data_IF_396209358758
#
_entry.id   IF_396209358758
#
_cell.length_a   1.000
_cell.length_b   1.000
_cell.length_c   1.000
_cell.angle_alpha   90.00
_cell.angle_beta   90.00
_cell.angle_gamma   90.00
#
_symmetry.space_group_name_H-M   'P 1'
#
loop_
_entity.id
_entity.type
_entity.pdbx_description
1 polymer ?
#
# COMPACT_ATOMS: atom_id res chain seq x y z
N UNK A 1 -24.36 -24.26 -60.85
CA UNK A 1 -22.98 -23.26 -60.97
C UNK A 1 -23.46 -22.45 -59.62
N UNK A 2 -22.92 -23.38 -58.50
CA UNK A 2 -23.84 -22.86 -56.91
C UNK A 2 -22.71 -22.26 -56.23
N UNK A 3 -21.44 -23.18 -56.28
CA UNK A 3 -20.31 -23.56 -55.03
C UNK A 3 -19.29 -22.96 -55.06
N UNK A 4 -18.90 -22.04 -55.81
CA UNK A 4 -17.62 -21.13 -55.80
C UNK A 4 -17.75 -19.94 -55.14
N UNK A 5 -19.14 -19.23 -54.50
CA UNK A 5 -19.42 -17.95 -53.88
C UNK A 5 -19.21 -18.39 -52.40
N UNK A 6 -19.63 -19.51 -51.86
CA UNK A 6 -19.11 -19.47 -50.37
C UNK A 6 -18.44 -19.78 -49.93
N UNK A 7 -16.67 -19.94 -50.19
CA UNK A 7 -15.78 -20.45 -49.88
C UNK A 7 -14.52 -19.01 -49.68
N UNK A 8 -15.41 -17.84 -50.60
CA UNK A 8 -14.38 -16.65 -49.88
C UNK A 8 -14.93 -16.17 -48.89
N UNK A 9 -16.46 -16.65 -48.48
CA UNK A 9 -16.80 -15.32 -47.56
C UNK A 9 -16.19 -15.95 -46.22
N UNK A 10 -15.80 -17.48 -46.02
CA UNK A 10 -15.76 -17.89 -44.67
C UNK A 10 -14.21 -17.38 -44.68
N UNK A 11 -13.19 -17.39 -45.63
CA UNK A 11 -11.48 -16.69 -45.53
C UNK A 11 -12.14 -15.15 -44.86
N UNK A 12 -12.49 -14.66 -45.35
CA UNK A 12 -12.93 -13.34 -44.79
C UNK A 12 -13.56 -12.92 -43.76
N UNK A 13 -14.23 -13.91 -43.05
CA UNK A 13 -14.38 -14.15 -41.73
C UNK A 13 -13.25 -13.95 -40.54
N UNK A 14 -12.29 -15.01 -40.88
CA UNK A 14 -11.85 -16.11 -39.98
C UNK A 14 -10.23 -15.13 -39.95
N UNK A 15 -10.26 -13.66 -41.21
CA UNK A 15 -9.58 -13.00 -41.24
C UNK A 15 -9.60 -11.60 -40.34
N UNK A 16 -10.85 -11.35 -40.57
CA UNK A 16 -11.36 -10.57 -39.29
C UNK A 16 -11.25 -10.75 -38.12
N UNK A 17 -11.25 -11.89 -37.13
CA UNK A 17 -10.92 -12.27 -35.94
C UNK A 17 -9.90 -12.40 -35.75
N UNK A 18 -9.02 -12.97 -36.49
CA UNK A 18 -7.39 -12.58 -36.64
C UNK A 18 -6.82 -11.43 -35.99
N UNK A 19 -7.44 -10.14 -36.95
CA UNK A 19 -6.85 -8.63 -36.12
C UNK A 19 -7.19 -8.47 -35.04
N UNK A 20 -8.22 -9.05 -34.38
CA UNK A 20 -8.48 -8.65 -32.56
C UNK A 20 -7.96 -8.52 -31.29
N UNK A 21 -6.65 -9.74 -31.79
CA UNK A 21 -6.00 -10.25 -30.55
C UNK A 21 -4.93 -9.55 -30.39
N UNK A 22 -4.55 -8.48 -31.45
CA UNK A 22 -3.23 -7.41 -30.95
C UNK A 22 -3.72 -6.26 -30.13
N UNK A 23 -4.75 -5.59 -30.47
CA UNK A 23 -5.50 -4.26 -29.72
C UNK A 23 -5.31 -4.61 -28.53
N UNK A 24 -5.94 -5.63 -28.22
CA UNK A 24 -6.00 -6.54 -26.47
C UNK A 24 -4.67 -6.40 -25.90
N UNK A 25 -3.62 -7.06 -26.12
CA UNK A 25 -2.48 -7.10 -25.77
C UNK A 25 -1.75 -5.86 -25.50
N UNK A 26 -1.65 -4.83 -26.40
CA UNK A 26 -1.02 -3.52 -26.43
C UNK A 26 -1.92 -2.56 -25.53
N UNK A 27 -3.08 -2.91 -24.81
CA UNK A 27 -3.53 -2.57 -23.55
C UNK A 27 -3.15 -2.93 -22.76
N UNK A 28 -3.03 -3.99 -22.57
CA UNK A 28 -2.82 -4.75 -21.23
C UNK A 28 -1.63 -4.12 -20.72
N UNK A 29 -0.55 -4.45 -21.62
CA UNK A 29 0.75 -3.75 -21.50
C UNK A 29 0.83 -2.41 -20.96
N UNK A 30 0.49 -1.58 -21.64
CA UNK A 30 0.29 0.10 -21.21
C UNK A 30 -0.54 0.10 -19.73
N UNK A 31 -1.57 -0.37 -19.68
CA UNK A 31 -2.11 -0.34 -18.35
C UNK A 31 -1.26 -1.35 -16.96
N UNK A 32 -0.66 -2.24 -17.87
CA UNK A 32 0.41 -2.68 -16.47
C UNK A 32 1.46 -1.46 -16.04
N UNK A 33 2.13 -1.38 -17.34
CA UNK A 33 2.76 0.04 -17.23
C UNK A 33 2.50 1.45 -16.08
N UNK A 34 1.18 1.63 -16.66
CA UNK A 34 0.54 2.36 -16.27
C UNK A 34 0.08 2.13 -14.36
N UNK A 35 -0.04 1.18 -13.95
CA UNK A 35 0.02 0.43 -12.72
C UNK A 35 1.70 0.64 -11.79
N UNK A 36 2.63 0.25 -12.60
CA UNK A 36 3.58 0.28 -11.88
C UNK A 36 4.08 1.84 -11.78
N UNK A 37 3.73 2.85 -12.69
CA UNK A 37 3.54 4.00 -12.56
C UNK A 37 3.27 4.53 -11.37
N UNK A 38 2.03 4.47 -11.21
CA UNK A 38 0.92 5.22 -9.94
C UNK A 38 2.42 4.13 -8.65
N UNK A 39 2.52 3.32 -8.47
CA UNK A 39 3.63 2.51 -7.81
C UNK A 39 5.00 3.19 -7.54
N UNK A 40 4.98 3.14 -8.71
CA UNK A 40 6.54 4.21 -8.79
C UNK A 40 6.62 5.84 -8.12
N UNK A 41 5.41 6.46 -8.32
CA UNK A 41 4.96 7.70 -7.64
C UNK A 41 5.72 7.62 -5.94
N UNK A 42 4.44 5.93 -5.11
CA UNK A 42 5.54 6.14 -4.03
C UNK A 42 6.95 5.97 -3.88
N UNK A 43 7.64 4.89 -4.75
CA UNK A 43 9.09 5.37 -4.32
C UNK A 43 9.94 6.86 -4.57
N UNK A 44 9.43 7.16 -5.71
CA UNK A 44 10.24 8.77 -6.10
C UNK A 44 9.94 9.93 -5.42
N UNK A 45 8.55 10.13 -4.71
CA UNK A 45 8.39 10.83 -3.69
C UNK A 45 8.50 10.21 -2.35
N UNK A 46 9.51 9.80 -1.65
CA UNK A 46 9.82 9.12 -0.69
C UNK A 46 9.94 10.05 1.02
N UNK A 47 9.82 11.40 0.27
CA UNK A 47 10.57 12.35 1.19
C UNK A 47 8.83 12.18 2.31
N UNK A 48 8.96 13.49 3.44
CA UNK A 48 7.74 14.29 3.95
C UNK A 48 7.01 14.22 3.03
N UNK A 49 5.14 14.15 3.82
CA UNK A 49 4.04 15.08 2.59
C UNK A 49 4.52 16.77 3.44
N UNK A 50 4.00 16.78 2.27
CA UNK A 50 3.79 18.45 2.44
C UNK A 50 2.38 19.33 2.45
N UNK A 51 2.27 19.23 3.93
CA UNK A 51 1.38 19.51 4.70
C UNK A 51 0.80 21.51 4.14
N UNK A 52 1.22 21.72 3.77
CA UNK A 52 1.02 23.38 2.90
C UNK A 52 0.78 23.24 1.66
N UNK A 53 0.97 22.95 0.75
CA UNK A 53 1.62 22.76 -0.56
C UNK A 53 0.63 21.10 -1.21
N UNK A 54 0.43 21.32 -2.53
CA UNK A 54 0.66 20.09 -3.31
C UNK A 54 1.38 19.05 -2.76
N UNK A 55 0.91 17.43 -2.07
CA UNK A 55 1.68 16.47 -1.61
C UNK A 55 2.40 15.87 -3.56
N UNK A 56 3.34 15.97 -3.81
CA UNK A 56 3.81 15.17 -5.24
C UNK A 56 4.13 13.61 -5.21
N UNK A 57 3.38 13.29 -4.02
CA UNK A 57 3.28 11.78 -3.78
C UNK A 57 1.61 11.32 -4.54
N UNK A 58 0.94 12.41 -4.04
CA UNK A 58 -0.63 12.26 -4.14
C UNK A 58 -0.95 13.05 -5.77
N UNK A 59 0.23 13.91 -5.87
CA UNK A 59 -0.73 14.41 -7.32
C UNK A 59 0.19 13.50 -8.70
N UNK A 60 1.42 12.50 -7.69
CA UNK A 60 1.69 11.84 -9.29
C UNK A 60 0.93 10.56 -9.20
N UNK A 61 0.21 10.50 -8.38
CA UNK A 61 -0.45 9.22 -8.03
C UNK A 61 -1.81 9.14 -9.04
N UNK A 62 -2.61 10.55 -8.48
CA UNK A 62 -3.84 11.02 -9.48
C UNK A 62 -2.96 10.54 -11.22
N UNK A 63 -2.66 11.96 -11.62
CA UNK A 63 -2.27 11.80 -12.84
C UNK A 63 -2.01 10.37 -13.57
N UNK A 64 -1.22 9.45 -12.67
CA UNK A 64 -0.70 8.15 -13.27
C UNK A 64 -1.95 7.57 -13.08
N UNK A 65 -2.79 7.44 -12.58
CA UNK A 65 -4.43 7.17 -12.35
C UNK A 65 -5.32 7.41 -13.47
N UNK A 66 -5.22 8.63 -13.80
CA UNK A 66 -6.12 8.89 -14.24
C UNK A 66 -5.58 8.74 -16.10
N UNK A 67 -4.61 7.96 -16.17
CA UNK A 67 -4.10 7.19 -17.49
C UNK A 67 -4.51 6.16 -17.56
N UNK A 68 -5.38 5.50 -16.31
CA UNK A 68 -5.92 4.01 -16.00
C UNK A 68 -7.19 4.30 -16.76
N UNK A 69 -7.80 5.18 -17.26
CA UNK A 69 -9.40 5.44 -17.38
C UNK A 69 -9.66 3.98 -18.67
N UNK A 70 -8.55 3.71 -19.56
CA UNK A 70 -9.13 2.81 -20.56
C UNK A 70 -8.51 1.49 -20.08
N UNK A 71 -8.22 1.06 -18.94
CA UNK A 71 -8.02 -0.27 -18.55
C UNK A 71 -9.52 -0.94 -18.03
N UNK A 72 -9.26 -2.19 -17.56
CA UNK A 72 -10.12 -3.03 -17.25
C UNK A 72 -10.41 -2.28 -15.62
N UNK A 73 -11.83 -2.70 -15.38
CA UNK A 73 -12.24 -2.37 -14.05
C UNK A 73 -11.73 -2.33 -12.76
N UNK A 74 -10.96 -3.21 -12.80
CA UNK A 74 -9.98 -3.93 -11.78
C UNK A 74 -8.98 -3.28 -11.44
N UNK A 75 -8.10 -2.96 -12.08
CA UNK A 75 -6.75 -2.18 -12.83
C UNK A 75 -6.67 -0.47 -12.47
N UNK A 76 -8.57 0.03 -12.81
CA UNK A 76 -8.55 1.14 -11.74
C UNK A 76 -9.33 1.44 -11.07
N UNK A 77 -9.78 0.37 -10.50
CA UNK A 77 -10.04 0.06 -8.58
C UNK A 77 -9.02 0.17 -7.76
N UNK A 78 -7.90 -0.89 -8.15
CA UNK A 78 -6.63 -1.13 -7.81
C UNK A 78 -5.80 0.78 -7.55
N UNK A 79 -5.74 0.80 -9.12
CA UNK A 79 -5.17 2.47 -8.91
C UNK A 79 -5.18 3.64 -7.85
N UNK A 80 -7.23 3.74 -8.18
CA UNK A 80 -7.92 5.08 -7.58
C UNK A 80 -7.60 4.32 -5.94
N UNK A 81 -7.35 3.30 -5.42
CA UNK A 81 -7.43 2.72 -4.38
C UNK A 81 -5.86 3.13 -3.66
N UNK A 82 -5.04 3.06 -4.31
CA UNK A 82 -3.39 3.02 -4.22
C UNK A 82 -3.54 4.26 -3.75
N UNK A 83 -3.79 5.28 -4.61
CA UNK A 83 -3.80 6.93 -4.54
C UNK A 83 -4.97 6.90 -3.59
N UNK A 84 -6.05 6.55 -3.41
CA UNK A 84 -6.86 6.61 -1.95
C UNK A 84 -5.80 6.67 -0.58
N UNK A 85 -5.23 5.63 -0.64
CA UNK A 85 -3.95 5.47 0.87
C UNK A 85 -2.96 6.14 0.51
N UNK A 86 -1.76 6.82 -0.56
CA UNK A 86 -1.48 7.66 -0.47
C UNK A 86 -1.78 9.34 -0.11
N UNK A 87 -3.20 9.57 -0.38
CA UNK A 87 -4.44 10.51 0.66
C UNK A 87 -4.07 10.30 1.97
N UNK A 88 -4.57 9.25 2.23
CA UNK A 88 -4.95 8.91 4.31
C UNK A 88 -3.66 8.81 4.60
N UNK A 89 -2.71 8.31 4.18
CA UNK A 89 -1.30 8.70 4.92
C UNK A 89 -0.70 9.95 4.99
N UNK A 90 -0.86 11.02 3.67
CA UNK A 90 -0.51 12.16 3.58
C UNK A 90 -1.58 12.99 5.20
N UNK A 91 -2.70 12.70 4.89
CA UNK A 91 -3.73 13.61 6.37
C UNK A 91 -3.42 12.74 7.26
N UNK A 92 -2.71 11.61 7.69
CA UNK A 92 -2.38 11.16 8.95
C UNK A 92 -1.34 11.92 9.35
N UNK A 93 -0.57 12.02 8.62
CA UNK A 93 0.88 13.03 8.57
C UNK A 93 0.85 14.30 9.07
N UNK A 94 -0.10 14.98 8.17
CA UNK A 94 -0.41 16.36 8.54
C UNK A 94 -1.13 16.96 9.21
N UNK A 95 -1.98 16.17 9.69
CA UNK A 95 -3.25 16.31 11.25
C UNK A 95 -1.76 16.02 11.80
N UNK A 96 -0.49 15.48 12.53
CA UNK A 96 0.43 15.21 13.17
C UNK A 96 1.45 16.22 12.58
N UNK A 97 1.49 16.76 12.07
CA UNK A 97 2.39 17.60 11.15
C UNK A 97 3.78 18.07 12.20
N UNK A 98 3.74 18.57 13.25
CA UNK A 98 4.57 19.03 14.60
C UNK A 98 5.31 18.05 15.03
N UNK A 99 4.74 17.07 16.00
CA UNK A 99 5.51 15.64 16.38
C UNK A 99 6.18 14.48 15.27
N UNK A 100 5.53 14.11 14.04
CA UNK A 100 6.40 13.68 12.82
C UNK A 100 6.85 14.57 11.93
N UNK A 101 7.20 15.37 12.06
CA UNK A 101 8.11 16.62 11.52
C UNK A 101 9.52 16.41 12.38
N UNK A 102 9.24 16.59 13.46
CA UNK A 102 10.05 16.44 14.50
C UNK A 102 11.26 14.92 14.82
N UNK A 103 10.59 13.89 14.54
CA UNK A 103 10.99 12.40 14.39
C UNK A 103 11.69 12.00 13.08
N UNK A 104 11.01 12.04 11.63
CA UNK A 104 11.51 12.42 10.67
C UNK A 104 12.84 13.03 10.08
N UNK A 105 13.12 14.26 10.63
CA UNK A 105 13.92 15.07 10.74
C UNK A 105 15.73 14.56 11.76
N UNK A 106 15.26 13.59 12.60
CA UNK A 106 15.82 13.13 13.57
C UNK A 106 16.29 11.42 13.10
N UNK A 107 15.23 10.76 12.23
CA UNK A 107 15.32 9.34 12.02
C UNK A 107 14.53 9.36 10.55
N UNK A 108 15.45 9.77 9.45
CA UNK A 108 15.00 9.71 8.41
C UNK A 108 14.45 7.90 7.94
N UNK A 109 15.66 7.09 8.47
CA UNK A 109 15.32 5.91 8.21
C UNK A 109 14.09 5.19 8.53
N UNK A 110 13.57 5.44 9.63
CA UNK A 110 12.39 4.85 10.14
C UNK A 110 11.08 5.31 9.54
N UNK A 111 10.91 6.51 8.95
CA UNK A 111 10.18 7.15 7.92
C UNK A 111 9.84 5.84 7.06
N UNK A 112 11.00 5.66 6.09
CA UNK A 112 10.75 4.55 4.97
C UNK A 112 9.74 3.59 5.43
N UNK A 113 10.52 3.09 6.87
CA UNK A 113 9.76 1.46 7.02
C UNK A 113 8.46 2.15 7.88
N UNK A 114 8.07 3.10 8.43
CA UNK A 114 6.60 3.46 8.87
C UNK A 114 5.94 3.69 7.64
N UNK A 115 6.68 4.30 6.65
CA UNK A 115 5.37 4.71 5.52
C UNK A 115 4.77 3.26 5.34
N UNK A 116 5.75 2.41 4.83
CA UNK A 116 5.81 1.09 3.90
C UNK A 116 4.91 0.34 4.81
N UNK A 117 4.79 0.32 5.94
CA UNK A 117 3.70 -0.61 6.89
C UNK A 117 2.57 -0.09 6.95
N UNK A 118 2.08 1.32 7.28
CA UNK A 118 0.90 1.96 6.89
C UNK A 118 0.54 1.84 5.55
N UNK A 119 1.40 1.28 4.56
CA UNK A 119 0.63 0.93 3.25
C UNK A 119 0.40 -0.33 3.05
N UNK A 120 0.62 -1.36 3.79
CA UNK A 120 0.15 -2.18 3.94
C UNK A 120 -1.18 -2.65 5.15
N UNK A 121 -1.11 -2.02 6.00
CA UNK A 121 -2.39 -1.83 6.93
C UNK A 121 -3.87 -1.38 6.01
N UNK A 122 -2.92 0.04 4.99
CA UNK A 122 -4.24 0.16 4.31
C UNK A 122 -4.42 -1.06 3.00
N UNK A 123 -4.01 -1.52 2.30
CA UNK A 123 -3.98 -2.29 1.57
C UNK A 123 -4.91 -3.69 1.89
N UNK A 124 -4.47 -4.06 3.06
CA UNK A 124 -5.19 -4.82 3.78
C UNK A 124 -6.71 -4.36 3.74
N UNK A 125 -7.22 -3.22 4.47
CA UNK A 125 -8.25 -2.72 4.86
C UNK A 125 -9.09 -2.29 3.57
N UNK A 126 -8.62 -2.05 2.80
CA UNK A 126 -8.97 -1.72 1.55
C UNK A 126 -9.74 -2.80 0.58
N UNK A 127 -9.26 -4.17 0.74
CA UNK A 127 -9.71 -5.35 -0.24
C UNK A 127 -10.79 -6.37 0.24
N UNK A 128 -11.10 -5.93 1.77
CA UNK A 128 -12.27 -6.58 2.46
C UNK A 128 -13.29 -6.37 1.26
N UNK A 129 -14.43 -7.00 1.41
CA UNK A 129 -15.84 -6.99 0.43
C UNK A 129 -16.84 -6.32 1.49
N UNK A 130 -16.35 -7.26 2.62
CA UNK A 130 -17.12 -7.06 3.84
C UNK A 130 -16.06 -6.80 5.04
N UNK A 131 -16.23 -5.54 5.20
CA UNK A 131 -15.02 -5.20 6.28
C UNK A 131 -15.28 -5.58 7.83
N UNK A 132 -14.53 -6.62 8.24
CA UNK A 132 -15.12 -7.15 9.53
C UNK A 132 -13.74 -7.12 10.76
N UNK A 133 -13.85 -7.33 12.20
CA UNK A 133 -13.35 -6.71 13.18
C UNK A 133 -12.02 -7.94 12.74
N UNK A 134 -12.20 -8.95 12.09
CA UNK A 134 -10.58 -9.58 12.20
C UNK A 134 -9.91 -9.05 11.13
N UNK A 135 -10.59 -8.84 10.41
CA UNK A 135 -9.54 -7.81 8.98
C UNK A 135 -9.05 -6.83 9.59
N UNK A 136 -9.47 -6.06 10.03
CA UNK A 136 -8.73 -5.01 10.75
C UNK A 136 -7.66 -5.25 12.23
N UNK A 137 -7.72 -6.64 12.74
CA UNK A 137 -7.01 -6.78 13.36
C UNK A 137 -6.24 -7.47 12.89
N UNK A 138 -5.90 -8.16 11.73
CA UNK A 138 -5.00 -8.76 11.19
C UNK A 138 -3.99 -7.79 10.71
N UNK A 139 -4.73 -6.56 10.08
CA UNK A 139 -3.81 -5.79 9.45
C UNK A 139 -3.34 -4.33 10.73
N UNK A 140 -3.95 -4.35 11.69
CA UNK A 140 -2.95 -4.61 12.79
C UNK A 140 -1.77 -5.35 13.22
N UNK A 141 -1.65 -6.44 13.16
CA UNK A 141 -0.95 -7.41 13.71
C UNK A 141 0.33 -7.52 12.45
N UNK A 142 -0.11 -7.24 11.22
CA UNK A 142 0.60 -7.41 10.03
C UNK A 142 1.87 -5.55 9.94
N UNK A 143 1.06 -5.01 10.34
CA UNK A 143 1.63 -3.80 10.72
C UNK A 143 2.71 -3.40 11.87
N UNK A 144 2.65 -4.17 13.16
CA UNK A 144 3.35 -4.11 14.15
C UNK A 144 4.48 -4.97 13.85
N UNK A 145 4.51 -6.34 13.06
CA UNK A 145 5.38 -7.10 12.67
C UNK A 145 6.05 -6.70 11.98
N UNK A 146 5.52 -5.20 10.80
CA UNK A 146 6.88 -4.31 10.04
C UNK A 146 7.17 -3.63 10.93
N UNK A 147 6.98 -3.19 12.03
CA UNK A 147 7.58 -2.20 12.84
C UNK A 147 8.80 -3.01 13.72
N UNK A 148 9.00 -4.52 13.83
CA UNK A 148 9.64 -5.14 14.72
C UNK A 148 10.85 -5.03 14.17
N UNK A 149 11.41 -4.87 12.99
CA UNK A 149 12.68 -4.77 12.53
C UNK A 149 13.82 -3.63 12.96
N UNK A 150 13.00 -2.31 13.48
CA UNK A 150 13.85 -1.48 14.04
C UNK A 150 13.38 -1.02 15.34
N UNK A 151 14.07 -1.14 16.47
CA UNK A 151 13.82 -1.29 17.89
C UNK A 151 13.48 0.32 18.25
N UNK A 152 14.55 0.92 17.76
CA UNK A 152 14.86 2.52 17.96
C UNK A 152 13.61 3.28 16.95
N UNK A 153 13.18 2.79 15.94
CA UNK A 153 11.97 3.67 15.17
C UNK A 153 10.34 2.51 15.97
N UNK A 154 10.38 2.53 17.28
CA UNK A 154 9.50 1.62 17.64
C UNK A 154 7.95 2.68 18.01
N UNK A 155 8.85 3.46 18.28
CA UNK A 155 7.39 4.52 18.85
C UNK A 155 7.21 5.61 17.56
N UNK A 156 7.86 6.13 16.90
CA UNK A 156 7.76 6.42 15.72
C UNK A 156 6.50 5.46 14.55
N UNK A 157 7.33 3.97 14.16
CA UNK A 157 6.50 3.48 13.62
C UNK A 157 4.82 3.31 14.64
N UNK A 158 4.67 3.35 15.49
CA UNK A 158 3.12 3.17 16.51
C UNK A 158 2.81 4.36 16.24
N UNK A 159 3.15 5.52 16.10
CA UNK A 159 2.74 7.36 16.37
C UNK A 159 2.02 7.01 14.80
N UNK A 160 2.70 6.16 13.71
CA UNK A 160 2.15 6.50 12.16
C UNK A 160 1.03 5.48 12.10
N UNK A 161 1.43 4.77 12.44
CA UNK A 161 0.51 3.19 12.24
C UNK A 161 -1.20 3.36 13.17
N UNK A 162 -0.78 4.05 14.17
CA UNK A 162 -1.93 4.31 14.73
C UNK A 162 -2.77 5.52 14.40
N UNK A 163 -2.19 6.63 13.60
CA UNK A 163 -2.61 7.65 12.84
C UNK A 163 -3.39 7.80 11.51
N UNK A 164 -2.58 6.55 10.88
CA UNK A 164 -3.21 6.14 9.75
C UNK A 164 -4.45 4.79 9.80
N UNK A 165 -4.09 4.49 11.09
CA UNK A 165 -5.45 3.06 11.64
C UNK A 165 -6.59 3.94 11.74
N UNK A 166 -6.24 5.42 12.17
CA UNK A 166 -7.49 6.16 12.71
C UNK A 166 -8.59 6.66 11.29
N UNK A 167 -7.64 7.12 10.50
CA UNK A 167 -7.60 7.56 9.09
C UNK A 167 -8.52 6.53 8.22
N UNK A 168 -7.84 5.36 8.45
CA UNK A 168 -8.56 4.10 7.52
C UNK A 168 -10.17 3.74 7.51
N UNK A 169 -10.20 2.65 6.99
CA UNK A 169 -12.05 2.44 7.08
C UNK A 169 -12.33 1.52 8.02
N UNK A 170 -11.28 1.14 8.98
CA UNK A 170 -10.81 0.07 10.13
C UNK A 170 -11.23 1.41 11.26
N UNK A 171 -10.49 2.03 11.33
CA UNK A 171 -10.75 3.56 12.44
C UNK A 171 -12.06 4.25 12.22
N UNK A 172 -12.70 4.37 11.39
CA UNK A 172 -14.42 4.40 11.45
C UNK A 172 -14.98 3.75 11.54
N UNK A 173 -15.19 2.38 11.30
CA UNK A 173 -15.91 1.20 12.08
C UNK A 173 -15.60 0.54 13.04
N UNK A 174 -14.28 0.36 13.45
CA UNK A 174 -13.62 -0.08 14.97
C UNK A 174 -12.58 0.62 15.29
N UNK A 175 -13.45 1.77 16.08
CA UNK A 175 -12.53 2.56 16.48
C UNK A 175 -11.85 2.16 18.03
N UNK A 176 -12.51 1.26 18.80
CA UNK A 176 -12.47 0.88 20.05
C UNK A 176 -10.87 -0.47 19.80
N UNK A 177 -10.61 -1.08 18.27
CA UNK A 177 -9.95 -1.87 18.14
C UNK A 177 -8.14 -1.10 17.99
N UNK A 178 -8.29 0.19 18.22
CA UNK A 178 -7.06 1.21 18.45
C UNK A 178 -6.34 0.81 19.39
N UNK A 179 -6.53 0.64 20.53
CA UNK A 179 -6.30 -0.15 21.69
C UNK A 179 -4.97 -1.28 21.16
N UNK A 180 -5.68 -2.04 20.50
CA UNK A 180 -4.67 -3.50 19.93
C UNK A 180 -3.68 -2.93 19.25
N UNK A 181 -3.61 -2.13 18.78
CA UNK A 181 -2.50 -1.30 17.63
C UNK A 181 -1.19 -1.31 18.31
N UNK A 182 -1.61 -0.11 19.67
CA UNK A 182 -0.78 -0.09 20.61
C UNK A 182 -0.25 -1.16 21.70
N UNK A 183 -1.14 -2.13 21.91
CA UNK A 183 -0.45 -3.54 22.53
C UNK A 183 0.12 -4.64 21.73
N UNK A 184 -0.25 -4.51 20.71
CA UNK A 184 0.75 -5.49 19.06
C UNK A 184 1.98 -5.04 19.26
N UNK A 185 2.34 -3.52 19.14
CA UNK A 185 3.42 -3.12 18.73
C UNK A 185 4.78 -3.24 20.28
N UNK A 186 3.93 -3.27 21.28
CA UNK A 186 4.93 -3.04 22.43
C UNK A 186 4.95 -4.82 22.72
N UNK A 187 4.15 -5.50 22.86
CA UNK A 187 4.28 -7.14 22.66
C UNK A 187 5.87 -7.20 21.79
N UNK A 188 5.87 -7.31 20.69
CA UNK A 188 6.99 -7.73 19.69
C UNK A 188 8.06 -7.36 20.23
N UNK A 189 8.12 -5.59 20.38
CA UNK A 189 9.49 -5.02 21.36
C UNK A 189 9.69 -5.79 22.41
N UNK A 190 9.11 -6.43 23.24
CA UNK A 190 9.30 -7.44 24.29
C UNK A 190 9.90 -8.27 24.02
N UNK A 191 9.36 -9.26 22.55
CA UNK A 191 10.23 -10.47 22.72
C UNK A 191 11.18 -10.28 22.15
N UNK A 192 11.10 -9.45 20.77
CA UNK A 192 12.62 -9.72 20.49
C UNK A 192 13.94 -8.97 21.68
N UNK A 193 13.52 -8.47 22.58
CA UNK A 193 14.24 -8.45 23.79
C UNK A 193 14.80 -9.39 24.70
N UNK A 194 13.92 -10.32 24.82
CA UNK A 194 13.37 -11.66 25.73
C UNK A 194 14.70 -12.13 24.69
N UNK A 195 14.20 -12.37 23.46
CA UNK A 195 15.03 -13.37 22.19
C UNK A 195 16.72 -12.63 22.49
N UNK A 196 17.36 -11.03 22.07
CA UNK A 196 18.28 -10.84 22.29
C UNK A 196 18.78 -11.37 23.60
N UNK A 197 18.29 -11.07 25.04
CA UNK A 197 19.00 -11.46 25.99
C UNK A 197 19.36 -13.23 25.78
N UNK A 198 18.15 -14.41 25.13
CA UNK A 198 18.46 -15.54 25.24
C UNK A 198 19.77 -15.62 24.22
N UNK A 199 19.89 -15.16 23.28
CA UNK A 199 20.70 -15.20 22.41
C UNK A 199 22.52 -14.60 22.86
N UNK A 200 22.42 -13.45 23.44
CA UNK A 200 23.40 -13.11 24.62
C UNK A 200 24.13 -13.97 25.58
N UNK A 201 23.09 -14.49 26.53
CA UNK A 201 23.22 -15.61 27.54
C UNK A 201 23.51 -16.78 27.07
N UNK A 202 22.98 -16.82 26.27
CA UNK A 202 23.72 -18.35 25.26
C UNK A 202 25.02 -18.61 25.14
N UNK A 203 25.31 -17.33 24.41
CA UNK A 203 26.78 -17.19 24.14
C UNK A 203 28.28 -16.84 24.80
N UNK A 204 27.35 -16.03 26.15
CA UNK A 204 28.17 -16.23 27.26
C UNK A 204 28.87 -17.33 28.86
N UNK A 205 27.87 -18.51 28.32
CA UNK A 205 27.75 -19.50 28.95
C UNK A 205 28.75 -20.43 28.15
N UNK A 206 29.43 -20.58 26.69
CA UNK A 206 29.94 -21.26 26.21
C UNK A 206 31.41 -20.98 25.67
N UNK A 207 31.79 -19.91 27.02
CA UNK A 207 33.48 -19.06 26.72
C UNK A 207 33.64 -19.48 28.37
#
# INVERSE_FOLDING_TARGET
MVMKFFIGFIFATLLALSTQKEPLKIFDKQCKRTAEAVDECWVKHSDLPDCKNSDPTVVCGQDASQKMRLCNKEMQKMSKQTVRNYEIIHEAVCDNEGKMKEEFEKKPACWYTARNCAMKLLNKTATAIELDSLDCKDAVDEAAECSSFDPWCSEFHENITIAVYAKSECGNTYPEEEKFVSSALKLDAFNFVLFALFVLTKSYLEI
#
